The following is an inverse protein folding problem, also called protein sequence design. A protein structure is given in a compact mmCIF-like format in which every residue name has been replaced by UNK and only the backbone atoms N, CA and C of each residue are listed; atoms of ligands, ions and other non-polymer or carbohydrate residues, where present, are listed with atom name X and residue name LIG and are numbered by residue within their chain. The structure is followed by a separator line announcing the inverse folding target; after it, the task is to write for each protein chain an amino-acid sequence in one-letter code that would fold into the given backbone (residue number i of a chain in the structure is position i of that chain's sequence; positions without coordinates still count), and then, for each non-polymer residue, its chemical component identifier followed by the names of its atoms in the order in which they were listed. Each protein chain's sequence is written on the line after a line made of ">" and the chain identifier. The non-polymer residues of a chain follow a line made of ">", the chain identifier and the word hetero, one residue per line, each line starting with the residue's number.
data_IF_686052669879
#
_entry.id   IF_686052669879
#
_cell.length_a   1.000
_cell.length_b   1.000
_cell.length_c   1.000
_cell.angle_alpha   90.00
_cell.angle_beta   90.00
_cell.angle_gamma   90.00
#
_symmetry.space_group_name_H-M   'P 1'
#
loop_
_entity.id
_entity.type
_entity.pdbx_description
1 polymer ?
#
# COMPACT_ATOMS: atom_id res chain seq x y z
N UNK A 1 -29.99 -1.23 10.94
CA UNK A 1 -28.94 -1.96 11.49
C UNK A 1 -27.51 -1.39 10.21
N UNK A 2 -26.16 -1.47 10.79
CA UNK A 2 -25.12 -1.33 9.45
C UNK A 2 -25.71 -2.52 9.10
N UNK A 3 -25.67 -1.82 7.63
CA UNK A 3 -24.93 -2.91 6.46
C UNK A 3 -23.16 -3.16 6.16
N UNK A 4 -23.38 -4.59 6.12
CA UNK A 4 -21.67 -5.45 6.61
C UNK A 4 -21.57 -4.66 4.82
N UNK A 5 -20.19 -5.06 3.77
CA UNK A 5 -19.75 -5.20 2.81
C UNK A 5 -19.35 -6.47 2.39
N UNK A 6 -20.48 -6.96 2.56
CA UNK A 6 -20.37 -8.65 1.94
C UNK A 6 -19.48 -8.72 0.94
N UNK A 7 -19.20 -8.43 -0.18
CA UNK A 7 -18.41 -8.44 -1.29
C UNK A 7 -16.80 -8.29 -1.20
N UNK A 8 -16.61 -7.35 0.02
CA UNK A 8 -15.59 -7.02 0.21
C UNK A 8 -13.90 -7.75 0.86
N UNK A 9 -13.09 -8.02 -0.42
CA UNK A 9 -11.85 -8.94 0.35
C UNK A 9 -10.38 -8.03 0.55
N UNK A 10 -10.07 -7.97 1.51
CA UNK A 10 -8.37 -7.21 1.32
C UNK A 10 -7.53 -8.03 2.05
N UNK A 11 -6.19 -7.71 1.20
CA UNK A 11 -4.96 -8.47 1.53
C UNK A 11 -3.93 -6.84 2.28
N UNK A 12 -3.72 -7.05 3.55
CA UNK A 12 -2.94 -5.98 4.07
C UNK A 12 -1.78 -6.38 4.32
N UNK A 13 -0.72 -5.70 4.22
CA UNK A 13 0.41 -6.17 3.68
C UNK A 13 1.67 -5.21 4.38
N UNK A 14 2.04 -5.30 5.49
CA UNK A 14 2.68 -4.46 6.32
C UNK A 14 4.25 -5.03 6.69
N UNK A 15 5.28 -4.06 6.31
CA UNK A 15 6.72 -4.93 6.02
C UNK A 15 7.42 -4.09 7.36
N UNK A 16 6.80 -4.35 8.71
CA UNK A 16 7.55 -3.36 9.71
C UNK A 16 8.99 -3.65 10.39
N UNK A 17 8.99 -5.26 10.08
CA UNK A 17 10.53 -6.10 10.73
C UNK A 17 10.81 -6.74 8.96
N UNK A 18 12.32 -5.83 8.98
CA UNK A 18 13.11 -7.13 8.23
C UNK A 18 14.03 -7.97 9.05
N UNK A 19 13.94 -9.06 8.49
CA UNK A 19 15.41 -10.33 8.73
C UNK A 19 16.63 -8.97 8.98
N UNK A 20 16.92 -7.98 8.13
CA UNK A 20 17.93 -7.04 8.68
C UNK A 20 17.22 -5.91 9.35
N UNK A 21 17.58 -6.25 10.48
CA UNK A 21 17.12 -4.72 11.57
C UNK A 21 16.70 -2.96 10.73
N UNK A 22 18.05 -2.85 10.16
CA UNK A 22 18.30 -1.52 9.47
C UNK A 22 17.48 -1.52 8.06
N UNK A 23 16.80 -2.41 8.08
CA UNK A 23 15.65 -2.10 6.56
C UNK A 23 14.23 -2.35 7.42
N UNK A 24 14.40 -2.15 9.12
CA UNK A 24 12.33 -2.82 9.42
C UNK A 24 12.17 -1.17 9.34
N UNK A 25 11.17 -0.88 8.99
CA UNK A 25 10.36 0.20 8.98
C UNK A 25 9.02 0.15 9.97
N UNK A 26 8.72 0.22 11.23
CA UNK A 26 7.65 -0.11 12.13
C UNK A 26 6.51 0.42 11.50
N UNK A 27 6.38 1.59 10.89
CA UNK A 27 4.79 2.62 10.26
C UNK A 27 4.56 1.83 9.85
N UNK A 28 4.98 1.11 9.01
CA UNK A 28 4.08 0.27 7.89
C UNK A 28 3.32 -0.64 8.37
N UNK A 29 3.93 -1.46 10.06
CA UNK A 29 2.64 -2.32 10.42
C UNK A 29 1.62 -1.44 11.10
N UNK A 30 1.89 0.01 11.69
CA UNK A 30 0.67 0.53 12.40
C UNK A 30 -0.29 1.31 11.07
N UNK A 31 0.55 1.32 10.36
CA UNK A 31 -0.29 1.98 8.46
C UNK A 31 -1.59 0.28 8.42
N UNK A 32 -1.11 -0.62 7.82
CA UNK A 32 -2.03 -1.71 7.63
C UNK A 32 -2.90 -2.28 9.31
N UNK A 33 -2.66 -2.12 10.16
CA UNK A 33 -3.32 -2.55 11.36
C UNK A 33 -4.08 -0.78 11.51
N UNK A 34 -3.66 0.13 11.75
CA UNK A 34 -4.67 1.24 11.66
C UNK A 34 -6.30 1.09 9.95
N UNK A 35 -5.61 0.54 9.17
CA UNK A 35 -6.64 0.45 7.92
C UNK A 35 -7.30 -0.85 7.72
N UNK A 36 -6.80 -1.99 8.81
CA UNK A 36 -7.58 -3.27 9.22
C UNK A 36 -8.29 -2.71 10.48
N UNK A 37 -8.25 -2.54 11.26
CA UNK A 37 -9.31 -1.37 12.18
C UNK A 37 -10.71 -0.41 11.60
N UNK A 38 -9.78 0.24 10.49
CA UNK A 38 -11.27 0.98 10.10
C UNK A 38 -11.81 0.11 9.22
N UNK A 39 -11.46 -1.23 8.18
CA UNK A 39 -12.04 -1.87 7.62
C UNK A 39 -13.46 -2.66 8.23
N UNK A 40 -13.00 -3.10 8.97
CA UNK A 40 -13.89 -4.03 10.55
C UNK A 40 -14.70 -3.48 10.88
N UNK A 41 -14.42 -1.76 11.17
CA UNK A 41 -15.31 -1.19 12.21
C UNK A 41 -17.10 -1.12 11.37
N UNK A 42 -18.02 -1.53 12.07
CA UNK A 42 -19.22 -1.48 11.53
C UNK A 42 -20.03 -0.47 11.24
N UNK A 43 -19.40 0.70 11.67
CA UNK A 43 -19.69 2.43 11.75
C UNK A 43 -18.88 3.04 11.08
N UNK A 44 -17.92 2.26 10.13
CA UNK A 44 -17.04 2.99 9.45
C UNK A 44 -17.18 2.09 8.20
N UNK A 45 -16.67 1.20 7.33
CA UNK A 45 -16.12 -0.04 6.14
C UNK A 45 -17.19 -0.83 6.09
N UNK A 46 -17.51 -1.64 7.32
CA UNK A 46 -18.53 -2.71 7.74
C UNK A 46 -17.93 -3.70 7.10
N UNK A 47 -16.71 -3.75 6.83
CA UNK A 47 -16.03 -5.28 6.24
C UNK A 47 -16.58 -6.82 7.17
N UNK A 48 -16.71 -7.65 6.32
CA UNK A 48 -16.97 -8.68 7.33
C UNK A 48 -15.38 -9.18 8.20
N UNK A 49 -15.90 -8.95 9.91
CA UNK A 49 -14.24 -9.22 10.63
C UNK A 49 -13.89 -11.00 10.66
N UNK A 50 -13.11 -11.18 10.10
CA UNK A 50 -12.81 -12.98 9.49
C UNK A 50 -12.09 -12.85 8.43
N UNK A 51 -11.38 -14.33 8.90
CA UNK A 51 -10.17 -14.32 7.99
C UNK A 51 -10.66 -14.85 6.50
N UNK A 52 -12.16 -15.22 6.07
CA UNK A 52 -12.21 -15.11 4.78
C UNK A 52 -12.68 -13.81 4.07
N UNK A 53 -12.54 -12.83 4.88
CA UNK A 53 -12.92 -11.51 3.93
C UNK A 53 -11.38 -10.46 4.18
N UNK A 54 -10.83 -10.97 5.27
CA UNK A 54 -9.38 -9.84 5.52
C UNK A 54 -8.03 -10.91 5.80
N UNK A 55 -6.77 -10.49 5.30
CA UNK A 55 -6.20 -11.17 5.57
C UNK A 55 -4.97 -10.22 6.26
N UNK A 56 -4.05 -10.24 7.15
CA UNK A 56 -3.23 -9.07 7.19
C UNK A 56 -1.60 -9.74 7.45
N UNK A 57 -0.60 -9.66 6.84
CA UNK A 57 0.60 -10.01 6.99
C UNK A 57 1.06 -9.10 7.44
N UNK A 58 2.24 -9.26 8.45
CA UNK A 58 2.65 -8.22 9.10
C UNK A 58 4.34 -8.56 9.59
N UNK A 59 5.19 -7.70 9.60
CA UNK A 59 6.63 -8.34 10.34
C UNK A 59 7.17 -9.95 9.73
N UNK A 60 7.34 -11.08 10.33
CA UNK A 60 7.70 -12.29 10.10
C UNK A 60 6.75 -12.93 9.27
N UNK A 61 5.61 -12.55 8.89
CA UNK A 61 4.49 -13.53 8.20
C UNK A 61 4.16 -12.59 6.80
N UNK A 62 4.96 -11.20 6.69
CA UNK A 62 5.41 -10.22 5.41
C UNK A 62 6.31 -11.36 4.71
N UNK A 63 6.57 -12.49 4.64
CA UNK A 63 7.26 -13.20 3.28
C UNK A 63 7.04 -13.61 2.01
N UNK A 64 7.65 -13.76 1.32
CA UNK A 64 7.57 -14.01 -0.35
C UNK A 64 6.37 -14.90 -0.46
N UNK A 65 6.24 -15.40 0.15
CA UNK A 65 5.11 -17.24 0.02
C UNK A 65 4.19 -16.64 0.17
N UNK A 66 3.95 -16.41 1.69
CA UNK A 66 2.84 -15.57 2.25
C UNK A 66 2.22 -14.70 1.52
N UNK A 67 2.95 -13.44 0.61
CA UNK A 67 2.42 -12.43 -0.03
C UNK A 67 1.64 -13.55 -1.20
N UNK A 68 2.38 -14.24 -1.91
CA UNK A 68 1.72 -14.76 -3.15
C UNK A 68 0.68 -15.74 -2.65
N UNK A 69 0.87 -16.43 -1.47
CA UNK A 69 -0.72 -17.56 -1.11
C UNK A 69 -1.47 -16.17 -0.69
N UNK A 70 -1.04 -15.29 -0.32
CA UNK A 70 -2.65 -14.44 -0.44
C UNK A 70 -2.77 -13.70 -1.43
N UNK A 71 -2.06 -13.40 -2.27
CA UNK A 71 -2.73 -13.16 -3.81
C UNK A 71 -3.70 -14.37 -4.51
N UNK A 72 -3.08 -15.68 -4.30
CA UNK A 72 -4.14 -16.51 -4.59
C UNK A 72 -5.19 -16.97 -3.96
N UNK A 73 -5.14 -16.60 -2.65
CA UNK A 73 -6.45 -16.66 -1.68
C UNK A 73 -7.38 -15.41 -2.44
N UNK A 74 -7.17 -14.42 -2.60
CA UNK A 74 -8.19 -13.51 -3.08
C UNK A 74 -8.24 -13.89 -5.05
N UNK A 75 -7.53 -14.80 -5.31
CA UNK A 75 -8.21 -15.29 -6.81
C UNK A 75 -9.21 -15.80 -6.65
N UNK A 76 -9.32 -16.88 -6.11
CA UNK A 76 -9.79 -18.22 -5.49
C UNK A 76 -11.17 -17.69 -4.78
N UNK A 77 -11.55 -16.44 -3.62
CA UNK A 77 -12.32 -15.43 -3.24
C UNK A 77 -13.23 -14.98 -4.40
N UNK A 78 -12.63 -14.43 -5.32
CA UNK A 78 -12.63 -13.47 -6.60
C UNK A 78 -13.81 -14.65 -7.45
N UNK A 79 -13.18 -15.66 -7.43
CA UNK A 79 -13.91 -17.10 -8.28
C UNK A 79 -14.93 -17.63 -7.79
N UNK A 80 -15.06 -17.66 -6.39
CA UNK A 80 -16.29 -17.77 -5.60
C UNK A 80 -17.69 -16.90 -5.38
N UNK A 81 -16.92 -15.37 -5.38
CA UNK A 81 -17.60 -14.15 -5.95
C UNK A 81 -18.04 -13.91 -6.86
N UNK A 82 -18.55 -13.36 -7.86
CA UNK A 82 -18.93 -12.80 -8.85
C UNK A 82 -18.65 -10.86 -8.93
N UNK A 83 -19.17 -10.50 -7.34
CA UNK A 83 -19.41 -9.54 -6.88
C UNK A 83 -18.30 -8.74 -6.35
N UNK A 84 -17.09 -9.96 -6.03
CA UNK A 84 -16.22 -9.17 -5.60
C UNK A 84 -14.89 -7.61 -5.91
N UNK A 85 -15.11 -7.28 -4.66
CA UNK A 85 -14.77 -6.27 -4.59
C UNK A 85 -13.14 -6.46 -3.62
N UNK A 86 -11.63 -6.63 -4.79
CA UNK A 86 -10.78 -6.88 -4.27
C UNK A 86 -10.02 -5.92 -3.35
N UNK A 87 -9.28 -5.41 -2.52
CA UNK A 87 -8.78 -4.28 -1.91
C UNK A 87 -7.11 -5.24 -1.42
N UNK A 88 -5.78 -4.60 -2.15
CA UNK A 88 -4.63 -5.03 -2.05
C UNK A 88 -3.84 -3.46 -1.55
N UNK A 89 -3.04 -3.78 -0.26
CA UNK A 89 -3.06 -2.61 0.34
C UNK A 89 -1.00 -2.88 0.76
N UNK A 90 -0.09 -2.19 0.33
CA UNK A 90 1.23 -2.58 0.85
C UNK A 90 1.64 -1.52 0.80
N UNK A 91 2.39 -1.39 2.44
CA UNK A 91 2.92 -0.47 3.24
C UNK A 91 4.70 -1.31 3.68
N UNK A 92 5.37 -0.51 2.57
CA UNK A 92 7.06 -0.90 2.80
C UNK A 92 8.10 -0.48 1.67
N UNK A 93 9.02 -1.02 2.04
CA UNK A 93 10.22 -0.56 1.03
C UNK A 93 9.65 -1.08 -0.11
N UNK A 94 10.47 -0.24 -1.25
CA UNK A 94 10.45 -0.41 -2.58
C UNK A 94 11.67 0.10 -3.29
N UNK A 95 12.55 -0.51 -4.41
CA UNK A 95 13.89 -0.48 -4.70
C UNK A 95 13.45 -0.42 -6.24
N UNK A 96 14.40 0.29 -7.31
CA UNK A 96 14.50 -0.09 -8.41
C UNK A 96 15.54 -0.48 -9.01
N UNK A 97 16.24 -1.30 -9.36
CA UNK A 97 17.33 -1.81 -10.17
C UNK A 97 17.52 -1.17 -11.23
N UNK A 98 18.57 -0.83 -11.39
CA UNK A 98 19.44 -0.19 -12.75
C UNK A 98 19.32 -0.81 -13.80
N UNK A 99 20.10 -2.02 -14.09
CA UNK A 99 20.30 -2.74 -14.75
C UNK A 99 19.45 -3.38 -15.43
N UNK A 100 18.23 -3.60 -14.89
CA UNK A 100 17.15 -4.10 -15.06
C UNK A 100 15.68 -3.42 -15.39
N UNK A 101 16.11 -2.44 -14.82
CA UNK A 101 14.79 -1.26 -14.44
C UNK A 101 13.39 -1.66 -14.59
N UNK A 102 13.57 -2.95 -13.35
CA UNK A 102 12.78 -3.27 -12.20
C UNK A 102 12.26 -3.03 -11.19
N UNK A 103 11.12 -3.30 -10.84
CA UNK A 103 10.84 -2.63 -9.44
C UNK A 103 10.44 -3.58 -8.54
N UNK A 104 11.01 -3.59 -7.54
CA UNK A 104 10.86 -4.79 -6.21
C UNK A 104 10.34 -4.19 -5.21
N UNK A 105 9.38 -5.04 -4.53
CA UNK A 105 9.14 -4.83 -3.05
C UNK A 105 9.58 -5.55 -2.12
N UNK A 106 9.94 -5.03 -1.16
CA UNK A 106 11.13 -5.45 -0.12
C UNK A 106 9.94 -6.13 1.32
N UNK A 107 10.00 -7.67 0.99
CA UNK A 107 9.36 -8.61 1.89
C UNK A 107 10.04 -8.76 3.17
N UNK A 108 10.07 -9.30 4.15
CA UNK A 108 10.64 -9.67 5.39
C UNK A 108 11.62 -10.84 5.65
N UNK A 109 11.00 -11.25 4.70
CA UNK A 109 12.58 -12.52 4.37
C UNK A 109 13.16 -12.14 2.81
N UNK A 110 13.61 -10.99 2.26
CA UNK A 110 14.37 -10.52 1.50
C UNK A 110 16.16 -11.48 1.91
N UNK A 111 16.88 -11.76 1.32
CA UNK A 111 18.15 -12.02 1.51
C UNK A 111 18.86 -10.66 0.24
N UNK A 112 20.01 -10.66 1.34
CA UNK A 112 20.57 -9.31 0.79
C UNK A 112 21.75 -9.70 -0.46
N UNK A 113 22.32 -10.75 -0.08
CA UNK A 113 23.36 -11.44 -1.10
C UNK A 113 22.60 -12.12 -2.00
N UNK A 114 21.36 -11.74 -2.43
CA UNK A 114 20.59 -12.38 -3.62
C UNK A 114 19.66 -11.63 -4.00
N UNK A 115 19.94 -10.05 -4.02
CA UNK A 115 18.61 -9.20 -3.54
C UNK A 115 17.72 -9.36 -4.57
N UNK A 116 17.85 -9.12 -6.58
CA UNK A 116 17.04 -9.36 -6.85
C UNK A 116 16.36 -10.45 -7.39
N UNK A 117 17.05 -11.53 -6.65
CA UNK A 117 16.26 -12.60 -6.99
C UNK A 117 15.33 -13.61 -5.91
N UNK A 118 15.62 -12.56 -4.89
CA UNK A 118 14.93 -13.20 -3.35
C UNK A 118 13.75 -12.32 -3.41
N UNK A 119 13.55 -10.73 -3.65
CA UNK A 119 13.09 -9.69 -3.16
C UNK A 119 11.68 -9.96 -4.22
N UNK A 120 10.45 -9.53 -4.04
CA UNK A 120 9.48 -9.74 -4.80
C UNK A 120 9.61 -8.59 -5.61
N UNK A 121 9.74 -8.87 -6.96
CA UNK A 121 9.20 -7.99 -8.19
C UNK A 121 8.29 -7.76 -8.56
N UNK A 122 8.18 -6.37 -9.47
CA UNK A 122 6.72 -6.11 -9.75
C UNK A 122 6.38 -6.63 -10.79
N UNK A 123 7.17 -7.60 -11.53
CA UNK A 123 6.44 -8.34 -12.81
C UNK A 123 5.81 -9.88 -11.70
N UNK A 124 6.54 -10.37 -10.90
CA UNK A 124 5.52 -11.55 -10.63
C UNK A 124 4.47 -11.08 -9.24
N UNK A 125 4.47 -9.86 -8.60
CA UNK A 125 3.55 -9.72 -8.11
C UNK A 125 2.34 -8.84 -9.19
N UNK A 126 2.31 -8.42 -10.12
CA UNK A 126 1.38 -7.99 -11.16
C UNK A 126 1.21 -9.30 -11.54
N UNK A 127 2.23 -9.95 -12.31
CA UNK A 127 1.35 -11.73 -12.53
C UNK A 127 0.33 -12.21 -11.38
N UNK A 128 0.79 -12.67 -10.94
CA UNK A 128 -0.53 -12.93 -9.40
C UNK A 128 -1.54 -12.07 -9.40
N UNK A 129 -1.59 -10.79 -9.81
CA UNK A 129 -2.68 -9.53 -9.05
C UNK A 129 -3.57 -10.44 -10.28
N UNK A 130 -2.86 -10.33 -11.89
CA UNK A 130 -3.60 -10.45 -13.23
C UNK A 130 -4.60 -11.44 -12.84
N UNK A 131 -4.10 -12.88 -12.14
CA UNK A 131 -4.79 -13.89 -12.09
C UNK A 131 -6.27 -13.81 -11.16
N UNK A 132 -6.07 -12.84 -10.60
CA UNK A 132 -7.51 -12.45 -9.71
C UNK A 132 -7.94 -12.06 -10.97
N UNK A 133 -9.77 -13.01 -11.02
CA UNK A 133 -10.68 -12.45 -12.09
C UNK A 133 -12.08 -11.40 -11.34
N UNK A 134 -11.54 -10.54 -10.76
CA UNK A 134 -12.61 -9.64 -10.15
C UNK A 134 -12.47 -8.10 -11.32
N UNK A 135 -13.63 -8.07 -11.54
CA UNK A 135 -14.02 -6.21 -12.04
C UNK A 135 -13.78 -5.59 -11.07
N UNK A 136 -13.45 -5.52 -9.75
CA UNK A 136 -13.21 -4.56 -9.36
C UNK A 136 -11.55 -4.36 -7.91
N UNK A 137 -10.97 -3.96 -8.59
CA UNK A 137 -9.33 -4.91 -8.10
C UNK A 137 -8.91 -2.85 -7.49
N UNK A 138 -8.99 -2.77 -6.81
CA UNK A 138 -7.93 -1.90 -5.86
C UNK A 138 -6.61 -2.25 -5.16
N UNK A 139 -5.50 -1.69 -6.34
CA UNK A 139 -4.22 -1.86 -5.27
C UNK A 139 -3.59 -0.77 -4.94
N UNK A 140 -3.07 -0.69 -3.88
CA UNK A 140 -2.50 0.39 -3.08
C UNK A 140 -0.93 0.00 -2.54
N UNK A 141 0.01 0.72 -3.18
CA UNK A 141 1.21 0.50 -3.09
C UNK A 141 1.69 1.85 -2.14
N UNK A 142 2.10 1.71 -0.96
CA UNK A 142 2.72 2.82 -0.43
C UNK A 142 4.06 2.34 -0.09
N UNK A 143 4.76 2.57 -1.13
CA UNK A 143 6.08 2.44 -0.70
C UNK A 143 7.26 2.82 -1.65
N UNK A 144 7.45 4.08 -1.05
CA UNK A 144 8.40 4.87 -0.69
C UNK A 144 9.15 5.63 0.36
N UNK A 145 10.43 5.58 0.59
CA UNK A 145 11.21 6.31 1.76
C UNK A 145 10.66 7.33 2.45
N UNK A 146 10.11 6.34 3.90
CA UNK A 146 9.56 7.19 5.03
C UNK A 146 10.35 8.02 5.51
N UNK A 147 10.59 9.25 5.19
CA UNK A 147 11.65 10.38 6.01
C UNK A 147 11.04 11.26 6.68
N UNK A 148 11.26 11.43 7.86
CA UNK A 148 10.77 12.65 9.27
C UNK A 148 11.11 12.13 10.37
N UNK A 149 11.54 11.04 10.75
CA UNK A 149 12.28 11.09 12.28
C UNK A 149 13.98 11.05 12.35
N UNK A 150 14.16 11.56 13.31
CA UNK A 150 15.57 11.99 13.53
C UNK A 150 16.28 10.99 14.23
N UNK A 151 15.87 9.83 14.41
CA UNK A 151 16.13 8.55 15.06
C UNK A 151 16.70 7.47 14.40
N UNK A 152 15.48 7.35 12.65
CA UNK A 152 16.22 6.66 11.88
C UNK A 152 17.55 7.17 11.06
N UNK A 153 18.45 6.81 10.71
CA UNK A 153 19.78 6.76 9.57
C UNK A 153 19.03 6.52 8.63
N UNK A 154 19.50 7.73 7.78
CA UNK A 154 19.03 7.52 5.70
C UNK A 154 19.42 6.03 6.08
N UNK A 155 18.69 5.25 5.38
CA UNK A 155 18.90 3.82 4.55
C UNK A 155 19.63 3.59 3.25
N UNK A 156 19.72 5.26 3.15
CA UNK A 156 21.20 4.75 1.82
C UNK A 156 22.31 5.62 2.56
N UNK A 157 22.25 6.50 3.96
CA UNK A 157 23.34 6.01 4.79
C UNK A 157 23.53 4.60 5.43
N UNK A 158 22.97 4.11 5.50
CA UNK A 158 22.56 2.75 5.97
C UNK A 158 23.41 1.85 5.02
N UNK A 159 22.63 1.29 4.07
CA UNK A 159 23.12 1.24 2.73
C UNK A 159 24.58 1.01 3.08
N UNK A 160 24.90 2.50 2.62
CA UNK A 160 26.35 3.08 2.64
C UNK A 160 27.08 2.42 3.55
N UNK A 161 26.48 2.17 4.51
CA UNK A 161 27.22 1.81 6.02
C UNK A 161 27.66 0.39 6.20
N UNK A 162 26.59 -0.74 5.33
CA UNK A 162 26.06 -1.62 5.52
C UNK A 162 27.09 -2.31 4.29
N UNK A 163 27.25 -1.97 2.85
CA UNK A 163 28.22 -1.99 2.12
C UNK A 163 30.32 -1.53 2.62
N UNK A 164 29.78 -0.85 3.66
CA UNK A 164 31.69 -0.38 4.32
C UNK A 164 31.80 -1.21 5.02
N UNK A 165 30.80 -2.22 5.25
CA UNK A 165 31.27 -3.43 7.08
C UNK A 165 31.18 -4.50 6.03
N UNK A 166 30.47 -4.67 4.75
CA UNK A 166 30.44 -5.76 4.26
C UNK A 166 30.63 -5.91 2.91
N UNK A 167 32.15 -5.88 2.08
CA UNK A 167 32.30 -5.40 0.92
C UNK A 167 31.31 -6.16 -0.32
N UNK A 168 31.21 -7.16 0.15
CA UNK A 168 30.38 -8.23 -0.65
C UNK A 168 29.11 -7.93 -1.23
N UNK A 169 28.22 -6.66 0.00
CA UNK A 169 26.66 -6.62 0.21
C UNK A 169 26.85 -5.29 -0.27
N UNK A 170 28.47 -4.45 -0.73
CA UNK A 170 27.81 -3.36 -1.24
C UNK A 170 27.68 -3.49 -3.33
N UNK A 171 28.73 -4.40 -3.63
CA UNK A 171 28.15 -4.74 -5.19
C UNK A 171 26.77 -5.25 -5.20
N UNK A 172 25.80 -5.60 -4.44
CA UNK A 172 24.46 -5.61 -4.59
C UNK A 172 23.41 -5.19 -4.41
N UNK A 173 24.33 -4.11 -4.03
CA UNK A 173 23.03 -2.43 -3.87
C UNK A 173 24.19 -1.18 -4.81
N UNK A 174 24.85 -1.42 -5.63
CA UNK A 174 25.26 -0.51 -6.44
C UNK A 174 24.36 0.23 -6.99
N UNK A 175 23.60 -1.19 -8.04
CA UNK A 175 22.37 -1.13 -9.18
C UNK A 175 21.03 -0.64 -8.61
N UNK A 176 20.89 -0.58 -7.17
CA UNK A 176 20.03 -0.67 -6.62
C UNK A 176 19.38 0.98 -6.40
N UNK A 177 18.22 1.67 -6.71
CA UNK A 177 18.05 3.05 -6.44
C UNK A 177 16.47 2.80 -5.82
N UNK A 178 16.25 3.50 -4.57
CA UNK A 178 15.21 3.65 -3.80
C UNK A 178 14.08 5.09 -4.72
N UNK A 179 13.46 4.25 -5.74
CA UNK A 179 12.35 5.75 -6.14
C UNK A 179 11.17 5.15 -6.12
N UNK A 180 10.11 5.75 -6.75
CA UNK A 180 8.94 6.07 -6.72
C UNK A 180 8.87 4.79 -7.76
N UNK A 181 7.46 3.57 -7.74
CA UNK A 181 7.06 2.95 -8.41
C UNK A 181 6.87 3.34 -9.72
N UNK A 182 7.86 2.81 -10.98
CA UNK A 182 8.58 3.55 -12.32
C UNK A 182 6.98 4.01 -13.27
N UNK A 183 6.36 4.46 -13.61
CA UNK A 183 5.56 4.62 -14.91
C UNK A 183 5.29 3.15 -15.73
N UNK A 184 6.14 2.22 -16.06
CA UNK A 184 6.76 1.31 -16.65
C UNK A 184 5.93 0.29 -15.15
N UNK A 185 6.22 -0.03 -14.18
CA UNK A 185 5.66 -0.80 -12.89
C UNK A 185 3.86 -0.56 -13.00
N UNK A 186 3.66 0.70 -13.44
CA UNK A 186 2.38 1.11 -12.91
C UNK A 186 1.42 0.55 -13.90
N UNK A 187 1.78 1.22 -15.15
CA UNK A 187 1.51 0.57 -16.16
C UNK A 187 1.10 -1.47 -16.44
N UNK A 188 1.95 -1.88 -15.78
CA UNK A 188 2.16 -3.29 -16.05
C UNK A 188 1.18 -3.59 -14.70
N UNK A 189 1.06 -3.02 -13.49
CA UNK A 189 0.03 -2.88 -12.64
C UNK A 189 -1.09 -2.84 -13.37
N UNK A 190 -0.97 -2.20 -14.14
CA UNK A 190 -2.70 -1.78 -14.80
C UNK A 190 -3.07 -2.86 -15.42
N UNK A 191 -2.38 -3.55 -16.07
CA UNK A 191 -2.65 -4.56 -17.42
C UNK A 191 -3.89 -5.54 -16.50
N UNK A 192 -5.16 -5.66 -17.25
CA UNK A 192 -6.02 -6.19 -16.72
C UNK A 192 -7.67 -5.36 -16.84
N UNK A 193 -8.41 -6.24 -16.77
CA UNK A 193 -10.20 -5.52 -16.34
C UNK A 193 -10.15 -5.27 -14.84
N UNK A 194 -11.24 -3.95 -14.70
CA UNK A 194 -11.39 -4.00 -13.29
C UNK A 194 -10.64 -3.15 -12.50
N UNK A 195 -9.52 -2.91 -12.92
CA UNK A 195 -8.12 -2.57 -11.74
C UNK A 195 -8.19 -0.68 -12.06
N UNK A 196 -7.48 -0.76 -10.62
CA UNK A 196 -6.67 0.79 -10.21
C UNK A 196 -5.55 0.44 -9.44
N UNK A 197 -4.93 1.07 -9.60
CA UNK A 197 -3.50 1.17 -8.97
C UNK A 197 -3.16 2.64 -8.51
N UNK A 198 -3.23 2.56 -7.03
CA UNK A 198 -2.57 3.97 -6.00
C UNK A 198 -0.86 3.82 -5.66
N UNK A 199 -0.41 4.46 -5.92
CA UNK A 199 0.96 4.80 -5.25
C UNK A 199 1.36 6.07 -4.60
N UNK A 200 2.14 5.69 -3.71
CA UNK A 200 1.98 7.38 -2.23
C UNK A 200 2.70 8.43 -3.06
N UNK A 201 3.42 8.06 -4.00
CA UNK A 201 4.75 9.14 -4.62
C UNK A 201 4.24 8.48 -5.85
N UNK A 202 5.58 9.59 -6.17
CA UNK A 202 5.81 9.66 -8.24
C UNK A 202 7.17 9.76 -8.12
N UNK A 203 7.73 9.21 -9.47
CA UNK A 203 9.42 9.62 -9.70
C UNK A 203 10.11 9.16 -8.43
N UNK A 204 10.82 10.64 -8.46
CA UNK A 204 11.92 10.54 -7.29
C UNK A 204 11.39 11.19 -5.77
N UNK A 205 10.21 11.57 -5.75
CA UNK A 205 9.41 11.67 -4.59
C UNK A 205 9.43 10.73 -3.60
N UNK A 206 9.41 10.84 -1.79
CA UNK A 206 9.61 10.06 -1.16
C UNK A 206 8.33 10.12 -0.30
N UNK A 207 7.62 8.85 0.43
CA UNK A 207 6.74 9.25 1.03
C UNK A 207 6.48 9.49 2.35
N UNK A 208 6.63 10.43 3.10
CA UNK A 208 6.65 11.12 4.51
C UNK A 208 5.77 9.65 5.34
N UNK A 209 6.67 10.22 6.83
CA UNK A 209 5.99 9.06 7.94
C UNK A 209 5.34 10.99 8.19
N UNK A 210 4.16 10.86 9.22
CA UNK A 210 3.18 12.22 9.75
C UNK A 210 4.08 12.47 10.73
N UNK A 211 4.31 13.60 11.14
CA UNK A 211 5.06 14.39 12.65
C UNK A 211 4.87 13.40 13.85
N UNK A 212 3.93 13.29 13.68
CA UNK A 212 3.24 11.90 15.66
C UNK A 212 3.79 10.63 15.15
N UNK A 213 4.43 10.28 13.85
CA UNK A 213 5.06 8.72 14.06
C UNK A 213 4.56 8.02 13.93
N UNK A 214 2.64 8.10 14.07
CA UNK A 214 2.38 6.68 13.78
C UNK A 214 1.61 6.04 12.71
N UNK A 215 1.44 6.90 11.62
CA UNK A 215 1.35 6.47 10.20
C UNK A 215 2.34 7.44 9.27
N UNK A 216 2.68 6.74 8.27
CA UNK A 216 2.35 7.41 6.92
C UNK A 216 1.88 8.43 6.80
N UNK A 217 1.93 9.53 6.16
CA UNK A 217 1.25 10.89 5.69
C UNK A 217 0.19 10.14 4.48
N UNK A 218 0.80 9.25 3.80
CA UNK A 218 -0.71 8.57 2.84
C UNK A 218 -1.74 8.22 3.54
N UNK A 219 -1.13 7.11 4.55
CA UNK A 219 -2.12 6.33 5.18
C UNK A 219 -2.82 7.05 5.71
N UNK A 220 -2.25 7.75 6.62
CA UNK A 220 -3.64 8.99 7.62
C UNK A 220 -4.53 9.36 6.83
N UNK A 221 -4.15 10.31 5.18
CA UNK A 221 -5.19 10.45 4.95
C UNK A 221 -6.03 9.87 4.17
N UNK A 222 -5.62 8.04 3.51
CA UNK A 222 -6.73 7.45 3.64
C UNK A 222 -7.29 7.12 4.33
N UNK A 223 -7.09 7.43 5.60
CA UNK A 223 -7.96 6.66 6.25
C UNK A 223 -9.09 7.52 6.65
N UNK A 224 -8.79 9.29 6.39
CA UNK A 224 -9.83 10.39 6.49
C UNK A 224 -10.25 10.20 5.23
N UNK A 225 -10.14 9.63 4.11
CA UNK A 225 -10.92 9.35 2.75
C UNK A 225 -11.72 8.03 3.58
N UNK A 226 -11.31 6.65 3.74
CA UNK A 226 -12.46 5.95 3.88
C UNK A 226 -13.33 6.27 5.27
N UNK A 227 -13.31 7.42 6.08
CA UNK A 227 -13.90 8.22 7.34
C UNK A 227 -14.74 8.85 6.67
N UNK A 228 -14.90 9.12 5.40
CA UNK A 228 -15.61 9.85 4.08
C UNK A 228 -15.12 11.30 3.89
N UNK A 229 -13.83 11.56 3.87
CA UNK A 229 -13.19 12.77 3.31
C UNK A 229 -13.43 12.54 2.18
N UNK A 230 -13.94 13.92 1.34
CA UNK A 230 -14.12 13.60 -0.26
C UNK A 230 -15.71 12.93 -0.57
N UNK A 231 -16.13 12.87 0.42
CA UNK A 231 -17.67 12.25 0.12
C UNK A 231 -18.64 13.64 0.65
N UNK A 232 -19.94 13.04 -0.33
CA UNK A 232 -20.57 14.07 -0.23
C UNK A 232 -22.23 14.08 1.03
N UNK A 233 -22.83 15.52 1.38
CA UNK A 233 -23.76 14.43 2.64
C UNK A 233 -25.21 13.53 1.42
N UNK A 234 -24.98 12.35 2.80
CA UNK A 234 -26.28 11.92 1.95
C UNK A 234 -24.98 10.64 1.12
N UNK A 235 -24.11 10.37 1.14
CA UNK A 235 -23.02 9.06 0.83
C UNK A 235 -22.91 8.63 1.63
N UNK A 236 -23.61 6.87 1.40
CA UNK A 236 -24.15 5.52 1.99
C UNK A 236 -21.96 4.87 1.89
N UNK A 237 -21.53 5.30 0.88
CA UNK A 237 -20.32 4.42 0.05
C UNK A 237 -19.26 5.11 0.10
N UNK A 238 -18.05 4.57 0.13
CA UNK A 238 -16.81 5.03 -0.04
C UNK A 238 -16.31 4.56 -1.80
N UNK A 239 -16.21 5.01 -2.39
CA UNK A 239 -15.85 5.06 -3.99
C UNK A 239 -14.01 5.36 -3.96
N UNK A 240 -13.29 4.38 -5.22
CA UNK A 240 -12.11 5.13 -5.55
C UNK A 240 -12.06 6.21 -5.96
N UNK A 241 -13.07 6.91 -6.46
CA UNK A 241 -13.04 8.46 -6.23
C UNK A 241 -12.92 9.52 -5.60
N UNK A 242 -13.62 9.14 -4.52
CA UNK A 242 -13.78 9.30 -3.29
C UNK A 242 -12.06 9.75 -2.45
N UNK A 243 -11.34 8.60 -2.61
CA UNK A 243 -10.13 8.34 -2.23
C UNK A 243 -8.94 9.26 -3.12
N UNK A 244 -8.86 8.73 -4.48
CA UNK A 244 -8.34 9.99 -5.06
C UNK A 244 -8.64 11.15 -5.09
N UNK A 245 -9.99 12.11 -4.96
CA UNK A 245 -9.99 13.23 -4.52
C UNK A 245 -9.59 13.62 -3.67
N UNK A 246 -9.57 12.95 -2.81
CA UNK A 246 -8.82 13.37 -0.79
C UNK A 246 -7.90 13.14 -1.21
N UNK A 247 -6.86 11.72 -1.31
CA UNK A 247 -5.48 12.07 -1.13
C UNK A 247 -4.72 12.71 -2.47
N UNK A 248 -5.24 13.12 -3.19
CA UNK A 248 -4.87 14.39 -4.67
C UNK A 248 -4.40 15.39 -4.00
N UNK A 249 -5.04 15.75 -2.80
CA UNK A 249 -4.84 17.14 -2.06
C UNK A 249 -4.12 17.31 -0.97
N UNK A 250 -4.93 16.48 0.44
CA UNK A 250 -4.74 16.13 1.37
C UNK A 250 -2.55 15.60 1.39
N UNK A 251 -2.23 14.75 0.70
CA UNK A 251 -1.02 14.67 0.78
C UNK A 251 -0.31 15.67 0.36
N UNK A 252 -0.14 15.84 -0.78
CA UNK A 252 0.67 17.32 -1.36
C UNK A 252 0.48 18.26 -0.19
N UNK A 253 -0.40 18.65 0.58
CA UNK A 253 -0.79 19.74 1.41
C UNK A 253 -0.28 19.82 2.29
N UNK A 254 -0.07 18.61 3.33
CA UNK A 254 0.70 18.00 4.57
C UNK A 254 2.07 17.93 4.72
N UNK A 255 2.74 17.52 3.24
CA UNK A 255 3.93 17.11 3.28
C UNK A 255 4.97 18.53 3.19
N UNK A 256 3.97 19.12 2.41
CA UNK A 256 4.49 20.55 2.35
C UNK A 256 4.57 21.75 3.68
N UNK A 257 3.48 21.34 4.15
CA UNK A 257 3.31 21.84 5.71
C UNK A 257 4.25 21.71 6.68
N UNK A 258 4.30 20.59 6.51
CA UNK A 258 5.10 19.53 7.66
C UNK A 258 7.06 19.70 7.24
N UNK A 259 7.22 19.58 6.07
CA UNK A 259 8.44 19.05 5.58
C UNK A 259 9.06 20.27 4.40
N UNK A 260 8.36 21.12 4.06
CA UNK A 260 8.46 21.91 2.66
C UNK A 260 9.03 21.42 1.66
N UNK A 261 8.52 20.08 1.63
CA UNK A 261 9.42 18.93 0.53
C UNK A 261 7.82 18.50 -0.70
N UNK A 262 8.01 17.96 -1.41
CA UNK A 262 6.95 17.24 -2.43
C UNK A 262 6.46 15.73 -2.16
N UNK A 263 5.51 15.56 -1.93
CA UNK A 263 5.08 14.05 -2.23
C UNK A 263 3.53 14.15 -3.10
N UNK A 264 3.52 13.70 -4.21
CA UNK A 264 2.15 13.61 -5.21
C UNK A 264 2.09 12.25 -5.47
N UNK A 265 0.84 11.71 -5.01
CA UNK A 265 0.10 10.32 -5.12
C UNK A 265 -0.18 10.09 -6.65
N UNK A 266 0.19 9.03 -7.34
CA UNK A 266 0.07 8.51 -8.27
C UNK A 266 -1.24 8.23 -8.73
N UNK A 267 -2.10 8.11 -9.16
CA UNK A 267 -3.72 7.07 -9.26
C UNK A 267 -3.83 6.58 -10.58
N UNK A 268 -3.85 5.39 -11.12
CA UNK A 268 -3.92 4.77 -12.15
C UNK A 268 -5.50 3.80 -12.37
N UNK A 269 -6.17 4.47 -13.42
CA UNK A 269 -7.88 3.73 -13.57
C UNK A 269 -7.97 2.85 -14.95
N UNK A 270 -7.89 1.45 -15.09
CA UNK A 270 -8.07 1.46 -16.29
C UNK A 270 -9.74 0.95 -16.24
N UNK A 271 -10.60 1.27 -15.15
CA UNK A 271 -11.88 1.04 -15.44
C UNK A 271 -12.87 1.61 -14.43
N UNK A 272 -14.60 1.51 -14.70
CA UNK A 272 -15.45 2.61 -13.74
C UNK A 272 -14.98 2.69 -12.27
N UNK A 273 -15.26 3.79 -11.59
CA UNK A 273 -14.99 3.81 -10.42
C UNK A 273 -16.30 3.27 -9.43
N UNK A 274 -15.97 2.47 -8.43
CA UNK A 274 -16.11 1.32 -8.19
C UNK A 274 -16.27 1.36 -6.27
N UNK A 275 -17.11 1.23 -5.66
CA UNK A 275 -17.22 1.11 -4.27
C UNK A 275 -16.24 0.28 -3.63
N UNK A 276 -15.51 0.66 -2.22
CA UNK A 276 -14.91 0.08 -1.89
C UNK A 276 -14.64 -0.28 -0.22
N UNK A 277 -16.06 0.38 0.26
CA UNK A 277 -16.52 0.02 1.38
C UNK A 277 -18.05 1.21 1.72
N UNK A 278 -18.03 0.47 2.61
CA UNK A 278 -19.43 1.24 3.31
C UNK A 278 -18.65 2.53 4.08
N UNK A 279 -20.07 3.63 4.10
CA UNK A 279 -19.69 4.77 4.46
C UNK A 279 -20.78 5.07 6.09
N UNK A 280 -20.10 5.08 7.34
CA UNK A 280 -20.53 4.67 8.33
C UNK A 280 -21.44 3.57 8.49
N UNK A 281 -21.15 2.67 7.90
CA UNK A 281 -22.18 1.15 7.91
C UNK A 281 -22.96 1.38 7.23
N UNK A 282 -22.91 2.28 5.96
CA UNK A 282 -24.01 2.73 5.37
C UNK A 282 -25.11 3.70 5.68
N UNK A 283 -25.03 4.31 7.03
CA UNK A 283 -26.15 4.84 7.55
C UNK A 283 -25.84 6.77 6.99
N UNK A 284 -24.71 6.84 6.31
CA UNK A 284 -24.44 8.18 5.14
C UNK A 284 -23.71 9.28 6.17
N UNK A 285 -23.16 9.82 4.97
CA UNK A 285 -22.12 10.91 5.59
C UNK A 285 -23.18 12.21 6.06
N UNK A 286 -23.38 12.57 7.33
CA UNK A 286 -23.74 13.78 7.67
C UNK A 286 -23.26 15.11 7.55
N UNK A 287 -22.36 15.07 6.89
CA UNK A 287 -21.01 15.96 7.02
C UNK A 287 -20.05 16.22 8.33
N UNK A 288 -19.21 16.64 7.89
CA UNK A 288 -18.13 16.71 9.29
C UNK A 288 -18.97 18.04 10.03
N UNK A 289 -19.50 18.02 11.48
CA UNK A 289 -19.94 18.84 12.40
C UNK A 289 -18.83 19.85 12.69
N UNK A 290 -18.90 21.21 12.56
CA UNK A 290 -18.32 22.23 13.05
C UNK A 290 -18.31 22.18 14.24
#
# INVERSE_FOLDING_TARGET
>A
MPQQFNHGYALLIGVGESRYSRLSLPVTVNDTQAIYAALIDPELCAYPDNNDHIRVLNNKEATRDNILEGLQWLQESAKADPEATIFVYYSGHGLLNKEDNRYYLLQHDIKLTKLAASALSAEVFTEALRQIPAERLLVVIDSCHAAGMATSKDPEEIIREVEKVDIELADEFEDFQRVSPSKGFVEQLKQGKGRVVFTSSRGEEKSWIHPDGLYSIYTNHFLEALQGAANKPGDTEVKVSNLMNHLSKAVPESVRKFYQKEQTPNFDMATEDFVIAKLKGGKGFKGWQE
#
